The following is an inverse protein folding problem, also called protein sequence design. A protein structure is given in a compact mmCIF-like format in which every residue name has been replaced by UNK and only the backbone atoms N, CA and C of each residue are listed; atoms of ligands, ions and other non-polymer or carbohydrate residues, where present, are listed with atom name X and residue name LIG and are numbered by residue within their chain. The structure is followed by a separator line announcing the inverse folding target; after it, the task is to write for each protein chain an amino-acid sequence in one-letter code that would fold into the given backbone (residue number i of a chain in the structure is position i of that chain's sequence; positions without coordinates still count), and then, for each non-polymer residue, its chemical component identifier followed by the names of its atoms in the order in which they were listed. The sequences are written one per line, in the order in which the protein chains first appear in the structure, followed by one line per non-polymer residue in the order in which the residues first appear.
data_IF_875026272672
#
_entry.id   IF_875026272672
#
_cell.length_a   1.000
_cell.length_b   1.000
_cell.length_c   1.000
_cell.angle_alpha   90.00
_cell.angle_beta   90.00
_cell.angle_gamma   90.00
#
_symmetry.space_group_name_H-M   'P 1'
#
loop_
_entity.id
_entity.type
_entity.pdbx_description
1 polymer ?
#
# COMPACT_ATOMS: atom_id res chain seq x y z
N UNK A 1 5.45 19.80 3.14
CA UNK A 1 5.54 18.70 2.17
C UNK A 1 4.25 17.48 2.36
N UNK A 2 3.68 17.64 1.47
CA UNK A 2 2.30 16.55 1.32
C UNK A 2 2.49 15.52 0.43
N UNK A 3 3.27 14.73 -0.15
CA UNK A 3 3.77 14.05 -1.55
C UNK A 3 3.60 12.62 -0.72
N UNK A 4 3.55 11.86 0.25
CA UNK A 4 3.25 10.63 1.03
C UNK A 4 1.47 10.59 0.82
N UNK A 5 0.69 11.65 1.79
CA UNK A 5 -0.40 11.52 1.77
C UNK A 5 -1.35 12.18 0.67
N UNK A 6 -0.78 12.70 -0.45
CA UNK A 6 -1.54 12.97 -1.69
C UNK A 6 -1.56 12.15 -2.47
N UNK A 7 -0.58 10.82 -2.58
CA UNK A 7 -0.37 9.31 -3.69
C UNK A 7 -1.08 8.54 -2.65
N UNK A 8 -0.79 8.23 -1.66
CA UNK A 8 -2.01 7.52 -0.61
C UNK A 8 -3.22 7.97 -1.22
N UNK A 9 -4.11 9.20 -1.04
CA UNK A 9 -5.21 9.29 -1.43
C UNK A 9 -5.52 8.59 -2.98
N UNK A 10 -4.87 8.67 -3.90
CA UNK A 10 -4.71 8.33 -5.12
C UNK A 10 -4.69 6.56 -5.42
N UNK A 11 -4.55 6.19 -4.15
CA UNK A 11 -3.91 4.60 -4.25
C UNK A 11 -2.58 4.44 -4.38
N UNK A 12 -1.54 4.51 -4.25
CA UNK A 12 0.01 4.14 -4.44
C UNK A 12 0.18 4.53 -2.82
N UNK A 13 0.69 3.54 -2.58
CA UNK A 13 1.90 3.44 -1.48
C UNK A 13 3.08 2.40 -1.61
N UNK A 14 4.03 3.13 -0.36
CA UNK A 14 4.84 3.20 -0.51
C UNK A 14 5.20 1.62 0.79
N UNK A 15 6.40 0.65 -0.09
CA UNK A 15 6.21 -0.52 0.75
C UNK A 15 7.89 -0.77 0.64
N UNK A 16 8.59 -1.67 1.64
CA UNK A 16 9.72 -2.13 1.62
C UNK A 16 10.30 -2.34 0.12
N UNK A 17 9.74 -3.14 -0.84
CA UNK A 17 10.08 -3.29 -1.80
C UNK A 17 9.45 -2.35 -3.07
N UNK A 18 9.27 -1.10 -2.18
CA UNK A 18 9.06 -0.13 -3.73
C UNK A 18 7.81 0.61 -3.62
N UNK A 19 7.13 1.35 -4.75
CA UNK A 19 5.78 1.87 -4.78
C UNK A 19 5.21 0.77 -5.31
N UNK A 20 3.76 0.80 -4.66
CA UNK A 20 3.04 -0.20 -5.43
C UNK A 20 1.36 0.75 -5.44
N UNK A 21 0.49 0.24 -6.47
CA UNK A 21 -0.82 0.66 -6.75
C UNK A 21 -1.16 -0.30 -6.12
N UNK A 22 -1.84 -0.09 -5.37
CA UNK A 22 -3.09 -0.99 -4.97
C UNK A 22 -4.00 -1.37 -5.92
N UNK A 23 -4.43 -0.16 -6.74
CA UNK A 23 -5.63 -0.23 -7.92
C UNK A 23 -5.21 -1.09 -9.30
N UNK A 24 -4.01 -1.46 -9.00
CA UNK A 24 -3.99 -1.95 -10.13
C UNK A 24 -4.89 -3.36 -10.06
N UNK A 25 -5.30 -3.89 -11.28
CA UNK A 25 -5.70 -5.57 -11.47
C UNK A 25 -5.20 -6.23 -10.91
N UNK A 26 -3.77 -6.44 -10.86
CA UNK A 26 -2.88 -7.48 -10.47
C UNK A 26 -3.46 -7.81 -8.43
N UNK A 27 -3.60 -6.87 -7.99
CA UNK A 27 -3.77 -6.98 -6.56
C UNK A 27 -5.18 -6.50 -5.93
N UNK A 28 -5.92 -7.29 -7.50
CA UNK A 28 -7.79 -6.95 -6.62
C UNK A 28 -7.59 -8.33 -6.08
N UNK A 29 -7.11 -9.30 -5.81
CA UNK A 29 -7.36 -10.77 -5.72
C UNK A 29 -6.12 -10.85 -4.77
N UNK A 30 -5.61 -10.15 -4.44
CA UNK A 30 -4.29 -10.33 -3.55
C UNK A 30 -4.68 -9.85 -2.26
N UNK A 31 -5.17 -10.61 -0.78
CA UNK A 31 -5.07 -10.37 0.34
C UNK A 31 -4.20 -10.51 1.17
N UNK A 32 -3.04 -10.39 0.29
CA UNK A 32 -1.86 -10.46 1.37
C UNK A 32 -1.88 -9.09 2.22
N UNK A 33 -0.72 -8.73 3.27
CA UNK A 33 -0.93 -7.24 3.47
C UNK A 33 0.13 -6.51 2.61
N UNK A 34 -0.26 -4.95 2.82
CA UNK A 34 0.65 -4.06 1.76
C UNK A 34 1.80 -4.14 1.80
N UNK A 35 2.49 -4.71 3.10
CA UNK A 35 4.17 -4.80 3.30
C UNK A 35 4.22 -5.75 4.27
N UNK A 36 4.89 -6.87 4.54
CA UNK A 36 5.28 -7.71 5.37
C UNK A 36 6.30 -7.70 6.58
N UNK A 37 6.85 -6.35 5.81
CA UNK A 37 8.06 -5.41 7.28
C UNK A 37 6.57 -4.28 7.84
N UNK A 38 5.91 -4.49 7.37
CA UNK A 38 5.35 -2.88 8.15
C UNK A 38 4.31 -3.14 8.90
N UNK A 39 4.59 -2.91 10.26
CA UNK A 39 4.09 -3.51 11.55
C UNK A 39 2.54 -2.03 11.82
N UNK A 40 2.07 -1.66 11.03
CA UNK A 40 1.42 -0.69 10.85
C UNK A 40 -0.34 -1.18 10.79
N UNK A 41 -1.38 -0.25 11.59
CA UNK A 41 -2.58 -0.75 11.74
C UNK A 41 -3.28 -0.98 10.82
N UNK A 42 -2.94 -0.27 9.28
CA UNK A 42 -3.29 -0.73 8.26
C UNK A 42 -2.93 -2.21 7.52
N UNK A 43 -1.85 -2.56 7.66
CA UNK A 43 -1.27 -3.92 7.34
C UNK A 43 -1.28 -4.90 8.18
N UNK A 44 -1.81 -5.35 9.63
CA UNK A 44 -2.54 -5.42 10.65
C UNK A 44 -3.71 -5.93 10.19
N UNK A 45 -4.66 -5.16 9.84
CA UNK A 45 -6.50 -5.61 9.89
C UNK A 45 -6.99 -5.40 8.43
N UNK A 46 -5.75 -5.19 7.22
CA UNK A 46 -6.50 -5.25 5.78
C UNK A 46 -5.17 -6.04 4.76
#
# INVERSE_FOLDING_TARGET
CVLPTRIARNGTVFTSHGKLVVRNAPYAEDFRPLDEECDCYACRNY
#
